data_IF_189116720469
#
_entry.id   IF_189116720469
#
_cell.length_a   1.000
_cell.length_b   1.000
_cell.length_c   1.000
_cell.angle_alpha   90.00
_cell.angle_beta   90.00
_cell.angle_gamma   90.00
#
_symmetry.space_group_name_H-M   'P 1'
#
loop_
_entity.id
_entity.type
_entity.pdbx_description
1 polymer ?
#
# COMPACT_ATOMS: atom_id res chain seq x y z
N UNK A 1 -0.79 14.24 -8.00
CA UNK A 1 -2.45 13.88 -8.54
C UNK A 1 -3.15 15.21 -8.54
N UNK A 2 -3.21 16.09 -8.01
CA UNK A 2 -3.76 17.91 -8.12
C UNK A 2 -3.61 18.18 -9.62
N UNK A 3 -2.77 18.51 -10.01
CA UNK A 3 -2.12 18.89 -11.55
C UNK A 3 -2.77 18.08 -12.25
N UNK A 4 -2.68 16.89 -12.48
CA UNK A 4 -3.63 15.95 -13.26
C UNK A 4 -4.66 16.21 -13.16
N UNK A 5 -5.75 15.75 -12.25
CA UNK A 5 -7.16 16.27 -12.17
C UNK A 5 -7.33 17.40 -12.49
N UNK A 6 -6.97 18.62 -12.04
CA UNK A 6 -7.33 20.13 -12.55
C UNK A 6 -7.37 20.27 -13.64
N UNK A 7 -6.31 19.65 -14.58
CA UNK A 7 -5.56 20.02 -15.83
C UNK A 7 -5.06 21.27 -15.77
N UNK A 8 -4.50 21.78 -14.99
CA UNK A 8 -3.74 22.90 -13.90
C UNK A 8 -2.48 22.82 -13.99
N UNK A 9 -1.67 22.56 -14.76
CA UNK A 9 0.23 21.91 -14.72
C UNK A 9 0.51 23.37 -14.04
N UNK A 10 0.26 24.72 -14.81
CA UNK A 10 1.27 26.11 -13.98
C UNK A 10 0.48 26.39 -12.90
N UNK A 11 -0.57 25.54 -12.13
CA UNK A 11 -0.92 25.93 -10.96
C UNK A 11 -0.19 25.15 -9.88
N UNK A 12 0.63 24.41 -10.44
CA UNK A 12 1.32 22.69 -9.53
C UNK A 12 2.39 23.07 -9.94
N UNK A 13 2.99 23.66 -10.89
CA UNK A 13 4.36 23.60 -10.81
C UNK A 13 5.60 23.83 -9.77
N UNK A 14 5.60 24.37 -8.86
CA UNK A 14 6.34 24.79 -7.91
C UNK A 14 6.15 23.34 -7.04
N UNK A 15 5.63 22.68 -6.90
CA UNK A 15 5.17 21.39 -5.65
C UNK A 15 5.47 19.88 -6.93
N UNK A 16 5.32 20.34 -8.12
CA UNK A 16 5.73 19.05 -8.93
C UNK A 16 7.52 19.18 -9.26
N UNK A 17 8.09 20.58 -9.09
CA UNK A 17 9.49 20.14 -9.87
C UNK A 17 9.97 20.50 -8.57
N UNK A 18 9.65 20.87 -6.78
CA UNK A 18 10.21 20.37 -5.44
C UNK A 18 10.19 19.09 -5.27
N UNK A 19 8.46 17.83 -5.48
CA UNK A 19 8.91 16.80 -5.51
C UNK A 19 9.80 16.07 -6.78
N UNK A 20 9.57 16.47 -7.53
CA UNK A 20 10.24 15.90 -9.15
C UNK A 20 11.57 15.90 -9.08
N UNK A 21 12.51 16.90 -8.62
CA UNK A 21 13.25 17.35 -8.16
C UNK A 21 14.40 16.65 -6.80
N UNK A 22 13.81 16.40 -6.52
CA UNK A 22 13.64 15.66 -4.60
C UNK A 22 13.89 14.12 -4.87
N UNK A 23 13.05 13.43 -5.77
CA UNK A 23 13.12 12.60 -6.19
C UNK A 23 14.01 11.87 -7.40
N UNK A 24 14.39 13.04 -8.10
CA UNK A 24 15.68 12.54 -9.28
C UNK A 24 16.86 12.57 -8.30
N UNK A 25 17.29 13.47 -7.62
CA UNK A 25 18.40 13.71 -7.02
C UNK A 25 18.27 12.53 -6.08
N UNK A 26 17.58 11.62 -5.66
CA UNK A 26 17.41 10.53 -5.17
C UNK A 26 17.39 8.91 -5.97
N UNK A 27 16.88 9.40 -7.17
CA UNK A 27 16.81 8.24 -7.72
C UNK A 27 18.05 8.02 -9.20
N UNK A 28 18.05 9.12 -9.46
CA UNK A 28 19.50 9.36 -10.60
C UNK A 28 20.46 8.65 -10.38
N UNK A 29 21.45 9.08 -8.95
CA UNK A 29 22.22 8.23 -8.63
C UNK A 29 22.62 6.15 -8.35
N UNK A 30 21.28 6.31 -8.14
CA UNK A 30 20.69 4.51 -7.89
C UNK A 30 20.78 4.54 -9.22
N UNK A 31 20.17 4.60 -10.11
CA UNK A 31 19.78 4.02 -11.46
C UNK A 31 21.26 4.32 -12.48
N UNK A 32 21.58 4.92 -12.31
CA UNK A 32 23.58 5.26 -12.52
C UNK A 32 24.46 4.54 -11.90
N UNK A 33 24.15 4.02 -10.71
CA UNK A 33 25.10 3.05 -10.50
C UNK A 33 24.56 1.66 -10.19
N UNK A 34 23.16 1.18 -10.79
CA UNK A 34 22.59 0.33 -10.58
C UNK A 34 21.79 0.30 -11.72
N UNK A 35 21.93 -0.04 -13.06
CA UNK A 35 21.10 0.15 -13.94
C UNK A 35 19.94 -0.89 -14.27
N UNK A 36 20.14 -2.28 -13.52
CA UNK A 36 19.31 -3.06 -13.33
C UNK A 36 18.09 -3.14 -12.62
N UNK A 37 18.27 -1.63 -11.74
CA UNK A 37 16.70 -1.71 -10.78
C UNK A 37 15.61 -0.47 -11.61
N UNK A 38 15.79 -0.70 -13.47
CA UNK A 38 14.81 0.03 -14.14
C UNK A 38 14.49 -1.11 -14.36
N UNK A 39 14.60 -2.36 -14.26
CA UNK A 39 13.49 -3.85 -14.24
C UNK A 39 12.23 -3.40 -13.75
N UNK A 40 12.07 -2.78 -13.10
CA UNK A 40 11.04 -2.63 -11.81
C UNK A 40 10.01 -0.92 -12.89
N UNK A 41 10.88 -0.73 -13.30
CA UNK A 41 9.79 1.14 -13.57
C UNK A 41 8.76 0.92 -15.09
N UNK A 42 8.96 -0.53 -15.21
CA UNK A 42 7.70 -1.06 -16.21
C UNK A 42 6.45 -1.02 -15.45
N UNK A 43 6.48 -1.67 -14.40
CA UNK A 43 5.47 -2.29 -13.29
C UNK A 43 4.80 -0.96 -12.72
N UNK A 44 5.92 0.10 -12.40
CA UNK A 44 5.47 1.44 -11.38
C UNK A 44 4.65 2.11 -12.86
N UNK A 45 5.50 2.34 -13.87
CA UNK A 45 4.67 3.24 -14.83
C UNK A 45 3.53 2.48 -15.32
N UNK A 46 3.08 1.38 -15.28
CA UNK A 46 1.26 1.00 -15.26
C UNK A 46 0.53 1.21 -14.27
N UNK A 47 1.30 1.07 -13.05
CA UNK A 47 0.75 1.51 -12.36
C UNK A 47 0.19 2.56 -11.65
N UNK A 48 1.38 3.61 -11.93
CA UNK A 48 1.01 5.15 -11.78
C UNK A 48 0.34 5.74 -13.05
N UNK A 49 0.63 5.25 -14.14
CA UNK A 49 -0.29 5.65 -15.14
C UNK A 49 -1.85 5.23 -14.94
N UNK A 50 -2.14 4.17 -14.36
CA UNK A 50 -3.60 3.59 -14.13
C UNK A 50 -4.06 4.73 -13.36
N UNK A 51 -2.95 5.29 -11.95
CA UNK A 51 -3.30 5.75 -10.53
C UNK A 51 -3.75 7.37 -11.18
N UNK A 52 -3.19 7.93 -12.45
CA UNK A 52 -3.33 8.85 -13.22
C UNK A 52 -4.06 9.16 -13.84
N UNK A 53 -4.78 8.07 -14.26
CA UNK A 53 -6.08 8.02 -15.27
C UNK A 53 -7.23 8.07 -13.94
N UNK A 54 -6.91 7.35 -13.48
CA UNK A 54 -8.44 7.14 -12.85
C UNK A 54 -8.12 8.84 -11.49
N UNK A 55 -7.28 9.35 -11.32
CA UNK A 55 -7.41 10.57 -10.67
C UNK A 55 -7.72 12.14 -11.90
N UNK A 56 -7.58 11.34 -13.42
CA UNK A 56 -7.91 12.45 -14.39
C UNK A 56 -9.55 12.31 -14.33
N UNK A 57 -10.32 10.86 -14.11
CA UNK A 57 -11.82 10.65 -14.43
C UNK A 57 -12.56 10.42 -12.81
N UNK A 58 -11.90 11.18 -12.10
CA UNK A 58 -12.38 11.40 -10.82
C UNK A 58 -12.35 9.54 -9.54
N UNK A 59 -11.85 9.43 -10.12
CA UNK A 59 -11.75 7.69 -9.86
C UNK A 59 -10.87 7.50 -8.96
N UNK A 60 -10.39 8.61 -7.89
CA UNK A 60 -9.15 8.74 -6.99
C UNK A 60 -9.60 7.42 -5.55
N UNK A 61 -10.54 7.63 -5.39
CA UNK A 61 -11.11 6.90 -4.40
C UNK A 61 -11.68 5.20 -4.34
N UNK A 62 -11.41 5.13 -5.85
CA UNK A 62 -11.99 3.78 -5.60
C UNK A 62 -10.90 2.61 -5.72
N UNK A 63 -11.47 1.69 -5.05
CA UNK A 63 -10.63 0.47 -4.42
C UNK A 63 -9.21 -0.08 -5.04
N UNK A 64 -9.60 0.00 -6.52
CA UNK A 64 -8.35 -0.52 -7.80
C UNK A 64 -7.59 0.76 -7.68
N UNK A 65 -7.45 1.72 -7.52
CA UNK A 65 -6.28 2.90 -7.29
C UNK A 65 -5.97 2.92 -6.06
N UNK A 66 -6.76 2.41 -5.11
CA UNK A 66 -5.93 2.12 -3.92
C UNK A 66 -5.23 0.96 -3.77
N UNK A 67 -5.88 -0.35 -4.40
CA UNK A 67 -4.61 -1.63 -4.90
C UNK A 67 -3.29 -1.21 -5.47
N UNK A 68 -3.71 -1.15 -7.05
CA UNK A 68 -2.31 0.11 -7.30
C UNK A 68 -1.76 0.64 -6.78
N UNK A 69 -1.72 1.43 -5.97
CA UNK A 69 -0.67 2.34 -4.44
C UNK A 69 -0.28 1.30 -3.97
N UNK A 70 -0.90 0.71 -2.92
CA UNK A 70 -0.70 -0.21 -1.99
C UNK A 70 0.14 -1.27 -3.11
N UNK A 71 0.05 -1.92 -4.16
CA UNK A 71 0.98 -2.76 -5.09
C UNK A 71 2.35 -1.82 -4.94
N UNK A 72 2.81 -0.41 -5.41
CA UNK A 72 3.65 0.12 -5.59
C UNK A 72 4.81 0.16 -4.54
N UNK A 73 3.39 0.27 -3.42
CA UNK A 73 4.80 0.44 -2.06
C UNK A 73 5.19 -0.80 -1.77
N UNK A 74 4.56 -2.00 -1.92
CA UNK A 74 4.74 -2.98 -1.29
C UNK A 74 5.87 -3.78 -2.29
N UNK A 75 6.39 -3.45 -3.42
CA UNK A 75 7.40 -3.78 -4.37
C UNK A 75 8.27 -3.01 -3.98
N UNK A 76 8.05 -2.16 -3.31
CA UNK A 76 9.49 -1.49 -2.60
C UNK A 76 10.37 -2.28 -1.32
N UNK A 77 10.03 -3.28 -0.64
CA UNK A 77 10.51 -4.26 -0.12
C UNK A 77 11.40 -5.47 -1.11
N UNK A 78 10.89 -5.43 -2.60
CA UNK A 78 12.03 -5.94 -3.03
C UNK A 78 12.88 -5.54 -3.83
N UNK A 79 12.59 -3.90 -4.51
CA UNK A 79 13.69 -3.02 -4.39
C UNK A 79 15.07 -2.61 -3.46
N UNK A 80 14.69 -2.71 -2.23
CA UNK A 80 15.57 -2.32 -1.30
C UNK A 80 16.76 -3.43 -1.41
N UNK A 81 17.17 -4.51 -1.32
CA UNK A 81 17.92 -5.88 -1.49
C UNK A 81 18.49 -5.46 -2.80
N UNK A 82 17.86 -5.07 -3.63
CA UNK A 82 18.67 -4.92 -5.41
C UNK A 82 19.39 -3.70 -4.89
N UNK A 83 18.80 -2.44 -4.28
CA UNK A 83 19.97 -1.66 -4.18
C UNK A 83 21.50 -1.97 -3.47
N UNK A 84 21.56 -3.10 -2.08
CA UNK A 84 22.28 -3.71 -1.45
C UNK A 84 23.02 -4.87 -2.54
N UNK A 85 22.89 -4.75 -3.61
CA UNK A 85 23.51 -6.04 -4.63
C UNK A 85 22.95 -7.25 -4.34
N UNK A 86 22.37 -7.49 -3.44
CA UNK A 86 21.02 -8.84 -2.73
C UNK A 86 20.35 -9.39 -4.09
N UNK A 87 19.89 -10.38 -4.08
CA UNK A 87 18.99 -11.06 -4.97
C UNK A 87 17.38 -10.50 -4.43
N UNK A 88 16.68 -9.66 -5.56
CA UNK A 88 15.50 -8.87 -4.91
C UNK A 88 14.52 -10.14 -4.31
N UNK A 89 14.86 -11.40 -4.95
CA UNK A 89 13.49 -12.30 -4.56
C UNK A 89 13.76 -12.31 -2.71
N UNK A 90 15.06 -12.06 -2.03
CA UNK A 90 14.67 -11.86 -0.62
C UNK A 90 13.59 -10.78 -0.21
N UNK A 91 13.14 -10.06 -0.78
CA UNK A 91 12.30 -9.30 -0.61
C UNK A 91 11.07 -9.59 -0.50
N UNK A 92 10.39 -10.48 -1.32
CA UNK A 92 9.43 -11.21 -1.59
C UNK A 92 8.54 -11.89 -0.59
N UNK A 93 9.08 -12.08 0.57
CA UNK A 93 8.17 -12.52 2.01
C UNK A 93 7.76 -11.29 2.32
N UNK A 94 8.59 -10.24 2.93
CA UNK A 94 8.29 -8.67 3.29
C UNK A 94 7.38 -7.99 2.64
N UNK A 95 7.38 -8.54 0.71
CA UNK A 95 6.44 -7.24 -0.15
C UNK A 95 4.68 -8.27 0.16
N UNK A 96 4.56 -9.51 0.05
CA UNK A 96 3.41 -10.04 0.34
C UNK A 96 2.60 -9.40 1.72
N UNK A 97 3.69 -9.93 2.68
CA UNK A 97 3.43 -9.41 3.93
C UNK A 97 3.09 -8.02 3.97
N UNK A 98 3.31 -6.74 3.52
CA UNK A 98 2.87 -5.89 3.18
C UNK A 98 1.83 -5.40 1.96
N UNK A 99 1.79 -6.41 1.30
CA UNK A 99 0.99 -6.11 0.22
C UNK A 99 -0.39 -6.40 0.45
N UNK A 100 -0.65 -8.02 1.52
CA UNK A 100 -1.87 -8.57 2.54
C UNK A 100 -2.11 -7.73 3.50
N UNK A 101 -1.33 -7.02 4.19
CA UNK A 101 -1.70 -5.76 5.10
C UNK A 101 -2.40 -4.68 4.27
N UNK A 102 -1.76 -3.53 3.68
CA UNK A 102 -1.92 -2.48 3.27
C UNK A 102 -3.62 -2.99 2.22
N UNK A 103 -3.08 -3.91 1.32
CA UNK A 103 -4.56 -3.87 0.90
C UNK A 103 -5.64 -4.14 1.11
N UNK A 104 -5.51 -5.02 2.56
CA UNK A 104 -6.36 -5.72 3.69
C UNK A 104 -6.72 -3.92 4.12
N UNK A 105 -6.34 -2.93 4.41
CA UNK A 105 -6.76 -1.65 5.18
C UNK A 105 -7.35 -0.95 3.82
N UNK A 106 -6.86 -1.12 2.60
CA UNK A 106 -7.75 0.00 1.37
C UNK A 106 -9.65 -0.62 1.29
N UNK A 107 -9.71 -1.91 2.23
CA UNK A 107 -11.07 -2.77 1.83
C UNK A 107 -11.56 -2.01 3.33
N UNK A 108 -11.00 -1.76 4.45
CA UNK A 108 -11.56 -2.10 5.99
C UNK A 108 -11.66 -0.44 5.71
N UNK A 109 -10.79 0.47 5.59
CA UNK A 109 -11.07 1.70 5.56
C UNK A 109 -12.58 2.02 4.85
N UNK A 110 -12.23 1.70 3.53
CA UNK A 110 -13.49 1.98 2.92
C UNK A 110 -14.63 1.65 3.89
N UNK A 111 -15.12 -0.05 4.05
CA UNK A 111 -15.79 -0.25 5.06
C UNK A 111 -16.61 0.81 6.07
N UNK A 112 -15.22 0.98 6.88
CA UNK A 112 -15.58 1.75 7.89
C UNK A 112 -15.95 3.27 7.65
N UNK A 113 -15.42 3.97 6.35
CA UNK A 113 -15.53 5.31 6.39
C UNK A 113 -16.74 5.66 5.49
N UNK A 114 -16.73 4.92 4.15
CA UNK A 114 -17.64 5.61 3.00
C UNK A 114 -18.57 4.90 2.90
N UNK A 115 -18.17 3.73 2.97
CA UNK A 115 -19.81 2.45 2.71
C UNK A 115 -19.91 1.67 3.88
N UNK A 116 -20.12 2.65 5.41
CA UNK A 116 -20.48 2.04 6.62
C UNK A 116 -21.70 1.55 6.50
N UNK A 117 -22.34 0.64 7.34
CA UNK A 117 -23.10 -0.15 7.00
C UNK A 117 -23.70 -1.24 5.87
N UNK A 118 -22.60 -0.70 4.90
CA UNK A 118 -22.67 -2.03 3.79
C UNK A 118 -22.01 -3.38 4.58
N UNK A 119 -23.61 -4.16 4.09
CA UNK A 119 -23.11 -5.62 4.25
C UNK A 119 -21.84 -6.52 3.39
N UNK A 120 -22.48 -5.77 1.98
CA UNK A 120 -21.00 -6.41 0.70
C UNK A 120 -19.85 -5.61 1.12
N UNK A 121 -19.80 -4.75 1.49
CA UNK A 121 -18.43 -3.92 1.96
C UNK A 121 -17.71 -4.57 3.13
N UNK A 122 -18.26 -4.94 4.07
CA UNK A 122 -18.22 -5.50 5.37
C UNK A 122 -17.77 -7.33 4.79
N UNK A 123 -18.93 -7.96 4.30
CA UNK A 123 -17.81 -9.52 3.76
C UNK A 123 -16.47 -9.35 2.68
N UNK A 124 -16.60 -8.21 1.97
CA UNK A 124 -15.42 -8.19 1.02
C UNK A 124 -13.87 -7.59 2.41
N UNK A 125 -14.26 -6.99 3.17
CA UNK A 125 -13.18 -6.65 3.80
C UNK A 125 -13.17 -7.82 4.95
N UNK A 126 -14.07 -8.36 5.37
CA UNK A 126 -13.66 -9.55 5.94
C UNK A 126 -13.09 -10.95 5.26
N UNK A 127 -13.58 -11.26 3.94
CA UNK A 127 -13.13 -12.35 4.03
C UNK A 127 -11.62 -12.25 2.86
N UNK A 128 -11.35 -11.11 2.74
CA UNK A 128 -10.27 -10.10 2.24
C UNK A 128 -9.17 -11.15 3.66
N UNK A 129 -9.85 -10.37 4.39
CA UNK A 129 -8.50 -10.80 6.18
C UNK A 129 -8.26 -11.85 6.23
N UNK A 130 -9.79 -12.80 6.28
CA UNK A 130 -9.50 -14.33 6.02
C UNK A 130 -8.32 -14.55 5.10
N UNK A 131 -8.75 -14.63 3.74
CA UNK A 131 -7.34 -14.96 2.76
C UNK A 131 -6.31 -14.17 3.24
N UNK A 132 -5.67 -13.31 3.44
CA UNK A 132 -4.92 -12.77 4.11
C UNK A 132 -3.96 -13.23 5.47
N UNK A 133 -4.70 -13.64 6.42
CA UNK A 133 -4.11 -14.63 7.23
C UNK A 133 -3.66 -15.95 6.58
N UNK A 134 -4.55 -16.30 5.86
CA UNK A 134 -4.17 -17.69 5.29
C UNK A 134 -2.76 -17.45 4.01
N UNK A 135 -2.29 -16.55 3.59
CA UNK A 135 -1.18 -15.83 3.05
C UNK A 135 -0.06 -15.81 3.96
N UNK A 136 -0.66 -15.08 4.72
CA UNK A 136 0.35 -14.56 5.97
C UNK A 136 1.19 -15.11 6.17
N UNK A 137 0.70 -16.84 7.17
CA UNK A 137 1.06 -18.00 7.33
C UNK A 137 1.63 -18.84 6.47
N UNK A 138 1.21 -18.77 5.12
CA UNK A 138 2.27 -19.51 4.41
C UNK A 138 3.14 -18.98 4.17
N UNK A 139 3.83 -17.33 4.28
CA UNK A 139 4.84 -16.70 4.52
C UNK A 139 5.66 -17.03 5.93
N UNK A 140 5.10 -17.02 6.89
CA UNK A 140 5.83 -17.11 7.94
C UNK A 140 4.48 -17.30 9.16
N UNK A 141 4.43 -18.80 9.44
CA UNK A 141 3.58 -19.24 10.94
C UNK A 141 3.79 -17.65 12.11
N UNK A 142 4.96 -16.95 11.94
CA UNK A 142 4.65 -16.05 13.08
C UNK A 142 3.48 -14.84 12.91
N UNK A 143 3.37 -14.94 11.28
CA UNK A 143 2.56 -13.63 11.16
C UNK A 143 1.32 -13.47 11.12
N UNK A 144 0.84 -15.26 11.73
CA UNK A 144 -0.62 -15.43 11.86
C UNK A 144 -0.91 -14.71 13.31
N UNK A 145 0.05 -14.15 14.31
CA UNK A 145 -0.55 -13.61 15.68
C UNK A 145 -1.25 -12.21 14.69
N UNK A 146 -0.29 -11.19 14.08
CA UNK A 146 -0.56 -9.76 13.66
C UNK A 146 -1.80 -10.08 12.53
N UNK A 147 -1.95 -11.08 11.81
CA UNK A 147 -3.00 -10.85 10.93
C UNK A 147 -4.55 -11.90 11.31
N UNK A 148 -4.12 -12.15 12.62
CA UNK A 148 -5.50 -12.94 13.34
C UNK A 148 -6.16 -11.33 14.33
N UNK A 149 -5.02 -10.35 14.33
CA UNK A 149 -5.77 -9.44 15.41
C UNK A 149 -5.90 -8.57 13.69
N UNK A 150 -5.51 -8.83 12.67
CA UNK A 150 -5.91 -7.37 11.32
C UNK A 150 -7.34 -8.21 11.01
N UNK A 151 -7.28 -9.61 10.99
CA UNK A 151 -9.01 -10.60 10.88
C UNK A 151 -10.21 -10.26 11.73
N UNK A 152 -9.79 -10.00 13.36
CA UNK A 152 -10.46 -9.34 14.61
C UNK A 152 -10.75 -8.28 14.39
N UNK A 153 -9.82 -7.20 14.14
CA UNK A 153 -10.37 -6.05 14.25
C UNK A 153 -11.00 -5.46 13.26
N UNK A 154 -10.96 -6.50 11.44
CA UNK A 154 -12.24 -5.92 10.27
C UNK A 154 -13.49 -6.42 10.95
N UNK A 155 -13.67 -7.57 11.69
CA UNK A 155 -14.67 -8.17 11.71
C UNK A 155 -15.18 -7.42 13.18
N UNK A 156 -14.52 -7.17 14.03
CA UNK A 156 -15.49 -6.65 15.48
C UNK A 156 -15.67 -4.87 15.49
N UNK A 157 -14.91 -4.36 14.47
CA UNK A 157 -14.79 -2.59 15.13
C UNK A 157 -15.62 -2.53 13.93
N UNK A 158 -16.45 -2.37 12.88
CA UNK A 158 -17.38 -2.06 12.08
C UNK A 158 -18.50 -1.90 12.71
N UNK A 159 -18.52 -2.67 14.14
CA UNK A 159 -19.95 -2.83 14.95
C UNK A 159 -20.00 -1.32 15.53
N UNK A 160 -18.79 -0.44 16.03
CA UNK A 160 -18.81 0.49 16.02
C UNK A 160 -18.66 1.80 15.32
N UNK A 161 -19.18 3.06 15.99
CA UNK A 161 -19.24 4.43 15.28
C UNK A 161 -18.07 4.92 14.91
N UNK A 162 -16.80 4.36 15.03
CA UNK A 162 -15.15 4.83 14.77
C UNK A 162 -15.45 6.24 14.40
N UNK A 163 -14.65 7.32 15.22
CA UNK A 163 -14.70 8.58 14.24
C UNK A 163 -13.73 8.20 13.16
N UNK A 164 -13.14 8.89 12.37
CA UNK A 164 -12.31 8.97 11.32
C UNK A 164 -10.81 8.90 11.97
N UNK A 165 -10.60 10.14 12.42
CA UNK A 165 -9.04 10.10 13.16
C UNK A 165 -8.71 8.62 14.14
N UNK A 166 -9.85 8.07 14.59
CA UNK A 166 -9.41 7.37 15.60
C UNK A 166 -8.64 5.57 14.90
N UNK A 167 -9.97 5.53 13.71
CA UNK A 167 -9.63 4.68 12.70
C UNK A 167 -8.35 4.63 11.95
N UNK A 168 -7.99 6.07 11.58
CA UNK A 168 -6.43 6.77 11.38
C UNK A 168 -5.42 5.88 12.26
N UNK A 169 -5.71 6.47 13.50
CA UNK A 169 -4.57 5.94 14.58
C UNK A 169 -4.67 4.54 14.56
N UNK A 170 -5.41 4.05 14.72
CA UNK A 170 -5.81 2.37 14.73
C UNK A 170 -5.00 1.76 13.55
N UNK A 171 -4.88 2.61 11.95
CA UNK A 171 -4.05 1.84 11.39
C UNK A 171 -2.84 2.10 11.15
N UNK A 172 -2.39 3.85 11.62
CA UNK A 172 -0.70 3.49 12.55
C UNK A 172 0.09 2.75 13.08
N UNK A 173 -0.89 2.51 14.63
CA UNK A 173 -0.33 1.38 14.81
C UNK A 173 -0.26 -0.16 14.50
N UNK A 174 -0.96 -0.82 14.08
CA UNK A 174 -1.37 -1.92 13.23
C UNK A 174 -0.12 -1.76 12.29
N UNK A 175 0.27 -0.62 11.63
CA UNK A 175 1.09 -0.37 10.45
C UNK A 175 2.60 -1.12 11.38
N UNK A 176 2.90 -0.11 12.60
CA UNK A 176 4.21 -0.30 12.83
C UNK A 176 3.80 -1.70 13.29
N UNK A 177 2.94 -2.03 14.42
CA UNK A 177 3.06 -3.54 14.84
C UNK A 177 3.59 -4.69 13.62
N UNK A 178 2.92 -4.50 12.53
CA UNK A 178 3.47 -5.13 11.36
C UNK A 178 4.99 -5.18 10.78
N UNK A 179 5.79 -3.85 11.06
CA UNK A 179 6.99 -3.49 10.99
C UNK A 179 8.17 -4.08 11.85
N UNK A 180 7.58 -4.01 13.22
CA UNK A 180 8.13 -4.58 14.02
C UNK A 180 8.12 -5.92 14.04
N UNK A 181 7.34 -6.72 13.43
CA UNK A 181 7.29 -7.93 12.96
C UNK A 181 8.11 -8.92 11.77
N UNK A 182 7.95 -7.91 10.98
CA UNK A 182 8.67 -8.15 9.65
C UNK A 182 10.61 -7.87 9.81
N UNK A 183 10.39 -6.98 11.03
CA UNK A 183 12.03 -6.41 11.57
C UNK A 183 12.37 -7.55 12.18
N UNK A 184 11.79 -7.89 12.94
CA UNK A 184 12.09 -9.16 13.95
C UNK A 184 12.32 -10.58 12.73
N UNK A 185 11.56 -10.69 11.71
CA UNK A 185 11.17 -12.11 11.25
C UNK A 185 12.32 -12.14 9.66
N UNK A 186 12.30 -11.07 9.58
CA UNK A 186 13.47 -11.13 8.39
C UNK A 186 14.67 -10.22 8.29
#
# INVERSE_FOLDING_TARGET
MLAVKTLRPRRYWRQMLAYGVVSAVAALPLFALRPGLLWFAPAFAVLLTGNAVAARVGQERASVNGIASVTMASLMAMIVPATARLDWTIGTPVAIACWLYLAGTVFYVKNMIRERGSRAHYVISVAFHVGALAGAVAVNPWLALPFAWFLARSALLPRWHLKVPVVGAIEVVNSLLLLGFLITLF
#
